data_IF_213013390015
#
_entry.id   IF_213013390015
#
_cell.length_a   1.000
_cell.length_b   1.000
_cell.length_c   1.000
_cell.angle_alpha   90.00
_cell.angle_beta   90.00
_cell.angle_gamma   90.00
#
_symmetry.space_group_name_H-M   'P 1'
#
loop_
_entity.id
_entity.type
_entity.pdbx_description
1 polymer ?
#
# COMPACT_ATOMS: atom_id res chain seq x y z
N UNK A 1 -16.16 12.69 -2.07
CA UNK A 1 -15.49 13.45 -2.75
C UNK A 1 -14.32 14.17 -2.49
N UNK A 2 -15.02 14.77 -1.59
CA UNK A 2 -13.95 16.17 -0.28
C UNK A 2 -13.03 15.27 0.44
N UNK A 3 -13.24 14.31 0.60
CA UNK A 3 -12.14 13.53 1.88
C UNK A 3 -11.27 12.76 0.85
N UNK A 4 -11.68 12.49 -0.02
CA UNK A 4 -10.39 11.68 -1.09
C UNK A 4 -9.58 13.02 -1.54
N UNK A 5 -10.10 13.80 -2.12
CA UNK A 5 -9.25 15.08 -2.54
C UNK A 5 -8.58 15.92 -1.08
N UNK A 6 -8.88 15.86 -0.39
CA UNK A 6 -7.95 16.28 1.13
C UNK A 6 -7.05 15.31 1.30
N UNK A 7 -7.39 14.00 1.39
CA UNK A 7 -6.45 12.84 1.11
C UNK A 7 -4.88 12.94 0.61
N UNK A 8 -5.43 13.39 -0.78
CA UNK A 8 -4.50 13.03 -2.10
C UNK A 8 -3.39 15.07 -1.51
N UNK A 9 -4.14 15.58 -1.28
CA UNK A 9 -3.43 17.25 -1.25
C UNK A 9 -2.27 16.97 0.07
N UNK A 10 -3.06 16.12 1.32
CA UNK A 10 -1.75 16.03 2.75
C UNK A 10 -1.26 15.08 2.27
N UNK A 11 -1.39 13.81 1.63
CA UNK A 11 -0.64 12.86 0.52
C UNK A 11 0.82 13.68 0.55
N UNK A 12 0.25 14.27 -0.69
CA UNK A 12 1.47 15.38 -1.31
C UNK A 12 2.40 15.89 -0.11
N UNK A 13 1.70 16.86 0.35
CA UNK A 13 2.34 17.15 1.65
C UNK A 13 3.33 16.64 2.73
N UNK A 14 3.12 15.37 2.65
CA UNK A 14 3.35 14.22 3.19
C UNK A 14 3.42 14.19 4.52
N UNK A 15 2.11 14.37 4.83
CA UNK A 15 1.00 14.35 6.00
C UNK A 15 0.50 13.04 6.07
N UNK A 16 1.08 12.17 6.44
CA UNK A 16 0.86 10.96 6.03
C UNK A 16 -0.54 10.05 6.86
N UNK A 17 -0.54 10.86 8.07
CA UNK A 17 -1.75 10.36 9.18
C UNK A 17 -2.54 10.92 9.22
N UNK A 18 -2.86 11.95 8.42
CA UNK A 18 -4.08 13.20 8.15
C UNK A 18 -4.19 12.43 7.04
N UNK A 19 -3.76 12.07 5.85
CA UNK A 19 -3.97 11.79 4.62
C UNK A 19 -4.50 10.17 4.89
N UNK A 20 -4.30 9.60 5.67
CA UNK A 20 -4.93 8.01 5.90
C UNK A 20 -6.54 8.48 6.28
N UNK A 21 -6.49 9.27 7.63
CA UNK A 21 -7.73 9.39 8.36
C UNK A 21 -8.72 10.14 7.13
N UNK A 22 -8.30 11.18 5.96
CA UNK A 22 -9.14 11.36 5.55
C UNK A 22 -9.46 10.17 4.36
N UNK A 23 -8.70 9.33 3.99
CA UNK A 23 -8.72 8.08 3.08
C UNK A 23 -9.80 7.13 3.59
N UNK A 24 -9.69 7.03 5.31
CA UNK A 24 -10.65 6.08 5.92
C UNK A 24 -11.87 6.67 5.35
N UNK A 25 -12.05 7.78 6.06
CA UNK A 25 -13.32 8.36 5.95
C UNK A 25 -14.22 8.57 4.30
N UNK A 26 -13.08 8.86 3.49
CA UNK A 26 -13.60 8.33 2.05
C UNK A 26 -14.09 7.01 1.83
N UNK A 27 -13.38 6.37 2.26
CA UNK A 27 -13.38 4.72 1.95
C UNK A 27 -15.28 4.55 2.83
N UNK A 28 -15.46 4.93 4.03
CA UNK A 28 -16.58 5.00 5.04
C UNK A 28 -17.94 5.68 3.99
N UNK A 29 -17.46 6.84 3.94
CA UNK A 29 -18.38 7.72 3.65
C UNK A 29 -19.31 7.17 1.71
N UNK A 30 -18.11 7.19 1.53
CA UNK A 30 -18.34 8.11 -0.14
C UNK A 30 -17.70 6.80 -1.08
N UNK A 31 -17.42 5.22 -0.41
CA UNK A 31 -16.96 4.36 -1.14
C UNK A 31 -16.29 4.42 -2.01
N UNK A 32 -15.11 6.01 -1.40
CA UNK A 32 -13.74 5.42 -2.68
C UNK A 32 -12.81 4.40 -2.74
N UNK A 33 -13.21 3.65 -3.42
CA UNK A 33 -12.26 2.29 -3.68
C UNK A 33 -10.70 3.07 -3.71
N UNK A 34 -10.31 3.88 -4.60
CA UNK A 34 -9.08 4.51 -4.71
C UNK A 34 -8.54 4.86 -3.87
N UNK A 35 -9.14 5.48 -2.32
CA UNK A 35 -8.49 5.62 -1.40
C UNK A 35 -7.48 4.58 -0.64
N UNK A 36 -7.88 3.28 -0.73
CA UNK A 36 -7.19 2.20 -0.54
C UNK A 36 -5.75 1.82 -1.44
N UNK A 37 -5.89 2.74 -2.37
CA UNK A 37 -4.27 2.59 -3.21
C UNK A 37 -3.41 3.70 -2.29
N UNK A 38 -3.91 4.82 -1.88
CA UNK A 38 -3.23 6.13 -1.19
C UNK A 38 -2.83 5.17 0.14
N UNK A 39 -3.77 4.76 0.44
CA UNK A 39 -3.24 4.27 2.21
C UNK A 39 -2.53 2.98 2.19
N UNK A 40 -2.76 1.94 0.93
CA UNK A 40 -1.42 1.40 0.36
C UNK A 40 -0.33 2.13 0.67
N UNK A 41 -0.06 3.02 -0.17
CA UNK A 41 1.23 3.41 -0.37
C UNK A 41 1.88 4.22 0.56
N UNK A 42 1.59 4.73 1.38
CA UNK A 42 1.47 5.30 2.81
C UNK A 42 2.12 4.29 3.74
N UNK A 43 1.86 3.14 3.50
CA UNK A 43 2.11 1.84 4.68
C UNK A 43 3.36 1.58 3.93
N UNK A 44 3.94 1.40 2.72
CA UNK A 44 4.96 1.06 2.55
C UNK A 44 6.14 2.10 2.63
N UNK A 45 5.51 3.30 2.54
CA UNK A 45 6.62 4.29 2.66
C UNK A 45 7.21 4.70 3.99
N UNK A 46 6.06 3.77 5.19
CA UNK A 46 6.21 3.36 6.64
C UNK A 46 7.27 2.31 6.66
N UNK A 47 7.16 1.18 5.72
CA UNK A 47 8.12 0.27 5.99
C UNK A 47 7.06 -1.00 6.22
N UNK A 48 5.90 -0.46 6.36
CA UNK A 48 4.91 -1.94 6.54
C UNK A 48 4.12 -2.34 5.43
N UNK A 49 5.32 -3.68 4.59
CA UNK A 49 5.12 -3.98 4.00
C UNK A 49 3.56 -4.79 3.87
N UNK A 50 3.30 -5.38 4.87
CA UNK A 50 2.08 -6.55 5.04
C UNK A 50 0.97 -5.43 5.20
N UNK A 51 0.58 -3.97 5.92
CA UNK A 51 -0.65 -3.44 5.71
C UNK A 51 -0.42 -3.18 4.47
N UNK A 52 0.25 -3.06 3.71
CA UNK A 52 0.60 -2.12 2.56
C UNK A 52 0.32 -3.00 1.33
N UNK A 53 0.83 -4.42 1.60
CA UNK A 53 -0.11 -5.36 0.78
C UNK A 53 -1.41 -5.67 1.04
N UNK A 54 -1.92 -5.85 1.96
CA UNK A 54 -3.68 -5.57 2.37
C UNK A 54 -4.19 -4.39 1.62
N UNK A 55 -4.31 -3.27 1.67
CA UNK A 55 -4.86 -2.01 1.47
C UNK A 55 -4.37 -2.11 -0.21
N UNK A 56 -3.11 -2.65 -1.48
CA UNK A 56 -3.33 -2.52 -2.29
C UNK A 56 -4.55 -3.86 -2.65
N UNK A 57 -4.43 -5.22 -2.16
CA UNK A 57 -5.28 -6.18 -2.17
C UNK A 57 -6.62 -5.61 -2.55
N UNK A 58 -6.97 -4.96 -1.08
CA UNK A 58 -8.44 -4.06 -1.38
C UNK A 58 -8.90 -3.57 -2.44
N UNK A 59 -8.18 -2.92 -2.43
CA UNK A 59 -7.89 -1.51 -4.26
C UNK A 59 -8.18 -2.72 -4.89
N UNK A 60 -7.49 -3.89 -5.68
CA UNK A 60 -7.69 -4.47 -6.84
C UNK A 60 -9.02 -5.14 -6.72
N UNK A 61 -9.80 -5.38 -5.36
CA UNK A 61 -10.79 -6.67 -5.32
C UNK A 61 -11.79 -5.63 -5.53
N UNK A 62 -12.02 -4.62 -5.54
CA UNK A 62 -12.87 -3.22 -5.98
C UNK A 62 -12.80 -3.01 -7.16
N UNK A 63 -11.70 -3.49 -8.11
CA UNK A 63 -11.59 -3.37 -9.99
C UNK A 63 -13.17 -2.60 -10.42
N UNK A 64 -13.32 -1.60 -10.80
CA UNK A 64 -14.38 -1.26 -11.57
C UNK A 64 -13.94 -1.38 -12.91
N UNK A 65 -14.19 -2.54 -13.57
CA UNK A 65 -13.89 -2.99 -15.22
C UNK A 65 -12.56 -2.98 -15.63
N UNK A 66 -12.17 -3.00 -16.35
CA UNK A 66 -11.30 -4.03 -17.49
C UNK A 66 -9.97 -2.71 -17.13
N UNK A 67 -10.19 -1.55 -17.78
CA UNK A 67 -9.67 -0.24 -18.15
C UNK A 67 -9.20 0.40 -16.36
N UNK A 68 -9.36 -0.33 -15.15
CA UNK A 68 -9.22 0.75 -14.10
C UNK A 68 -7.95 0.87 -13.69
N UNK A 69 -7.41 2.06 -14.36
CA UNK A 69 -5.87 2.91 -13.64
C UNK A 69 -5.49 2.47 -12.74
N UNK A 70 -5.81 2.64 -11.48
CA UNK A 70 -6.25 2.74 -10.24
C UNK A 70 -5.64 0.59 -9.41
N UNK A 71 -6.06 0.14 -9.82
CA UNK A 71 -6.45 -1.19 -9.73
C UNK A 71 -5.18 -1.66 -10.26
N UNK A 72 -4.77 -0.84 -11.63
CA UNK A 72 -3.60 -1.23 -12.25
C UNK A 72 -2.18 -0.84 -11.67
N UNK A 73 -2.06 0.31 -11.04
CA UNK A 73 -1.14 0.78 -9.81
C UNK A 73 -1.14 0.05 -8.54
N UNK A 74 -2.18 -0.37 -8.50
CA UNK A 74 -2.18 -1.27 -6.85
C UNK A 74 -1.59 -2.39 -6.81
N UNK A 75 -1.91 -3.00 -8.67
CA UNK A 75 -0.91 -4.30 -8.99
C UNK A 75 0.31 -4.05 -8.98
N UNK A 76 0.55 -3.12 -9.56
CA UNK A 76 2.81 -2.80 -9.44
C UNK A 76 2.84 -2.82 -7.88
N UNK A 77 2.21 -2.15 -7.06
CA UNK A 77 2.68 -1.72 -5.77
C UNK A 77 2.34 -2.70 -5.01
N UNK A 78 1.75 -4.03 -5.21
CA UNK A 78 1.44 -5.81 -4.77
C UNK A 78 2.73 -6.55 -5.54
N UNK A 79 3.27 -6.48 -6.56
CA UNK A 79 4.58 -6.59 -6.71
C UNK A 79 5.62 -6.13 -6.57
N UNK A 80 5.96 -4.87 -6.14
CA UNK A 80 6.77 -4.39 -5.26
C UNK A 80 7.37 -5.19 -4.15
N UNK A 81 6.04 -4.94 -3.63
CA UNK A 81 6.13 -5.44 -2.22
C UNK A 81 6.39 -7.04 -1.82
N UNK A 82 6.44 -8.00 -2.79
CA UNK A 82 6.62 -9.29 -2.86
C UNK A 82 7.72 -9.49 -3.21
N UNK A 83 8.55 -8.59 -4.04
CA UNK A 83 9.96 -8.34 -4.08
C UNK A 83 10.62 -8.09 -2.75
N UNK A 84 10.56 -7.02 -2.19
CA UNK A 84 11.03 -6.59 -1.24
C UNK A 84 10.93 -7.47 -0.44
N UNK A 85 9.63 -8.25 0.63
CA UNK A 85 9.75 -9.26 0.94
C UNK A 85 10.29 -10.75 0.60
N UNK A 86 10.70 -10.98 -0.54
CA UNK A 86 11.34 -12.29 -0.58
C UNK A 86 12.97 -11.62 -0.68
N UNK A 87 14.03 -10.83 -0.90
CA UNK A 87 15.16 -10.19 -1.09
C UNK A 87 14.92 -10.02 0.43
N UNK A 88 14.10 -9.87 1.44
CA UNK A 88 14.12 -10.07 3.39
C UNK A 88 14.73 -11.46 3.59
N UNK A 89 13.42 -11.81 2.83
CA UNK A 89 13.89 -13.19 3.16
C UNK A 89 15.31 -14.03 2.72
N UNK A 90 15.41 -14.37 1.38
CA UNK A 90 16.75 -14.90 0.85
C UNK A 90 18.04 -13.88 1.83
N UNK A 91 17.85 -12.75 2.20
CA UNK A 91 19.02 -12.28 3.12
C UNK A 91 18.96 -12.96 4.83
N UNK A 92 17.93 -12.95 5.27
CA UNK A 92 17.79 -13.57 6.19
C UNK A 92 18.14 -14.93 6.40
N UNK A 93 17.98 -15.42 5.63
CA UNK A 93 18.47 -17.13 5.15
C UNK A 93 19.78 -17.24 5.23
N UNK A 94 20.48 -16.04 4.36
CA UNK A 94 22.30 -16.25 3.87
C UNK A 94 22.66 -15.96 5.08
N UNK A 95 22.15 -15.01 6.25
CA UNK A 95 22.91 -14.70 7.47
C UNK A 95 22.39 -15.56 8.85
N UNK A 96 21.80 -16.11 8.80
CA UNK A 96 21.76 -17.78 9.44
C UNK A 96 22.66 -18.42 9.18
N UNK A 97 23.01 -18.77 7.66
CA UNK A 97 23.80 -19.83 7.61
C UNK A 97 25.11 -19.75 7.67
N UNK A 98 25.66 -18.28 7.94
CA UNK A 98 27.09 -17.70 8.27
C UNK A 98 27.32 -17.96 9.60
N UNK A 99 26.35 -17.85 10.41
CA UNK A 99 26.35 -17.65 11.74
C UNK A 99 26.44 -19.41 12.43
N UNK A 100 26.08 -20.57 12.24
CA UNK A 100 26.33 -21.43 12.48
C UNK A 100 27.52 -21.74 13.21
N UNK A 101 27.95 -22.32 13.92
CA UNK A 101 29.41 -22.92 14.56
C UNK A 101 29.56 -23.92 14.12
N UNK A 102 30.19 -24.71 13.34
CA UNK A 102 30.54 -25.91 12.89
C UNK A 102 31.29 -26.61 14.38
#
# INVERSE_FOLDING_TARGET
EYHYSLGVCEYNLKQYENAKTHFNRAIEIEDFADAYLYIGAIYRLEGNLEKSLYYYRERVKRKSGDDDRYAREAMKGIRLILNDMAEAEEKAQSDENKNSPN
#
